data_IF_815442867639
#
_entry.id   IF_815442867639
#
_cell.length_a   1.000
_cell.length_b   1.000
_cell.length_c   1.000
_cell.angle_alpha   90.00
_cell.angle_beta   90.00
_cell.angle_gamma   90.00
#
_symmetry.space_group_name_H-M   'P 1'
#
loop_
_entity.id
_entity.type
_entity.pdbx_description
1 polymer ?
#
# COMPACT_ATOMS: atom_id res chain seq x y z
N UNK A 1 -5.97 14.35 -12.05
CA UNK A 1 -4.93 13.60 -13.14
C UNK A 1 -5.57 12.32 -12.23
N UNK A 2 -5.86 10.86 -12.82
CA UNK A 2 -5.69 9.83 -12.32
C UNK A 2 -4.49 8.77 -12.58
N UNK A 3 -3.70 8.79 -12.45
CA UNK A 3 -2.39 7.56 -12.94
C UNK A 3 -3.04 6.46 -13.07
N UNK A 4 -2.65 6.21 -14.15
CA UNK A 4 -3.21 4.92 -14.54
C UNK A 4 -1.71 3.93 -14.43
N UNK A 5 -1.19 4.11 -13.99
CA UNK A 5 0.52 3.35 -13.98
C UNK A 5 0.65 3.70 -12.22
N UNK A 6 0.01 3.08 -11.57
CA UNK A 6 0.08 3.28 -9.55
C UNK A 6 1.67 3.26 -8.97
N UNK A 7 2.25 2.21 -10.07
CA UNK A 7 3.49 2.09 -9.67
C UNK A 7 4.23 3.68 -10.19
N UNK A 8 4.27 4.69 -10.96
CA UNK A 8 5.05 5.77 -10.62
C UNK A 8 4.88 6.81 -9.91
N UNK A 9 3.70 6.78 -9.34
CA UNK A 9 3.13 7.54 -8.14
C UNK A 9 3.83 7.49 -7.04
N UNK A 10 4.29 6.11 -6.89
CA UNK A 10 4.91 5.78 -5.32
C UNK A 10 6.46 6.06 -5.13
N UNK A 11 6.77 6.68 -4.28
CA UNK A 11 8.06 7.06 -3.18
C UNK A 11 8.81 5.97 -3.79
N UNK A 12 10.39 5.72 -4.35
CA UNK A 12 11.40 4.57 -4.53
C UNK A 12 12.16 4.41 -3.07
N UNK A 13 11.83 5.20 -2.44
CA UNK A 13 12.56 5.18 -1.29
C UNK A 13 11.71 4.74 -0.01
N UNK A 14 10.29 4.56 -0.29
CA UNK A 14 9.35 3.89 1.02
C UNK A 14 9.32 2.61 0.10
N UNK A 15 8.86 1.63 1.21
CA UNK A 15 7.74 0.31 0.84
C UNK A 15 7.03 0.31 0.52
N UNK A 16 5.82 -0.24 -0.36
CA UNK A 16 4.74 0.16 -0.85
C UNK A 16 3.55 0.15 0.64
N UNK A 17 4.00 -0.55 1.54
CA UNK A 17 3.43 -0.67 2.73
C UNK A 17 3.69 0.77 3.83
N UNK A 18 4.59 1.44 3.48
CA UNK A 18 4.68 2.12 3.98
C UNK A 18 3.49 3.80 3.67
N UNK A 19 4.09 3.56 2.10
CA UNK A 19 3.28 4.52 1.56
C UNK A 19 1.43 3.98 1.64
N UNK A 20 1.52 2.92 1.31
CA UNK A 20 -0.32 2.93 1.97
C UNK A 20 -1.09 2.88 3.40
N UNK A 21 -0.24 2.45 4.17
CA UNK A 21 -0.09 2.97 5.72
C UNK A 21 -0.40 4.38 6.29
N UNK A 22 0.52 5.13 5.45
CA UNK A 22 0.31 7.00 5.20
C UNK A 22 -1.10 7.12 4.61
N UNK A 23 -1.49 6.56 4.07
CA UNK A 23 -2.67 7.19 3.23
C UNK A 23 -3.70 6.86 4.18
N UNK A 24 -3.74 5.57 4.54
CA UNK A 24 -4.78 5.06 5.40
C UNK A 24 -5.13 5.78 6.74
N UNK A 25 -4.14 6.35 7.56
CA UNK A 25 -3.85 6.95 8.53
C UNK A 25 -4.00 8.15 8.22
N UNK A 26 -4.25 8.87 7.65
CA UNK A 26 -4.67 10.22 7.06
C UNK A 26 -6.05 9.98 6.74
N UNK A 27 -6.66 9.18 6.26
CA UNK A 27 -8.00 9.25 5.13
C UNK A 27 -8.84 8.43 5.79
N UNK A 28 -8.57 7.36 7.06
CA UNK A 28 -9.32 6.45 6.86
C UNK A 28 -9.22 5.92 8.12
N UNK A 29 -8.00 5.72 8.98
CA UNK A 29 -8.23 5.16 10.52
C UNK A 29 -6.60 5.39 11.71
N UNK A 30 -6.47 5.96 12.62
CA UNK A 30 -5.61 5.73 12.63
C UNK A 30 -5.16 4.34 14.21
N UNK A 31 -6.17 3.10 13.91
CA UNK A 31 -6.00 2.19 14.26
C UNK A 31 -4.83 1.36 13.56
N UNK A 32 -3.69 1.10 14.12
CA UNK A 32 -2.17 0.16 13.15
C UNK A 32 -2.56 -1.02 13.33
N UNK A 33 -3.45 -2.17 13.68
CA UNK A 33 -4.37 -3.26 13.34
C UNK A 33 -5.16 -2.98 12.48
N UNK A 34 -6.21 -2.11 12.13
CA UNK A 34 -6.97 -1.89 10.93
C UNK A 34 -6.02 -1.32 9.61
N UNK A 35 -5.54 -0.56 9.77
CA UNK A 35 -4.52 0.12 8.70
C UNK A 35 -3.68 -1.46 8.14
N UNK A 36 -3.11 -2.46 8.61
CA UNK A 36 -2.71 -3.62 8.33
C UNK A 36 -3.64 -4.27 7.80
N UNK A 37 -4.67 -4.74 8.38
CA UNK A 37 -5.70 -5.57 7.35
C UNK A 37 -6.25 -4.75 6.36
N UNK A 38 -5.96 -2.84 6.38
CA UNK A 38 -6.50 -2.78 4.70
C UNK A 38 -5.57 -2.82 3.49
N UNK A 39 -4.32 -2.34 4.48
CA UNK A 39 -3.26 -2.52 3.50
C UNK A 39 -3.40 -4.14 2.48
N UNK A 40 -3.39 -5.26 3.29
CA UNK A 40 -3.28 -6.82 2.88
C UNK A 40 -4.43 -6.81 2.09
N UNK A 41 -5.97 -6.28 2.15
CA UNK A 41 -6.91 -6.33 1.75
C UNK A 41 -7.19 -5.87 0.11
N UNK A 42 -6.21 -4.54 0.20
CA UNK A 42 -5.84 -3.57 -1.20
C UNK A 42 -5.14 -4.44 -2.23
N UNK A 43 -4.28 -5.19 -1.77
CA UNK A 43 -2.94 -5.41 -2.16
C UNK A 43 -3.72 -6.92 -2.76
N UNK A 44 -4.48 -7.27 -2.10
CA UNK A 44 -5.15 -9.45 -2.53
C UNK A 44 -6.24 -8.83 -3.86
N UNK A 45 -6.91 -7.99 -3.95
CA UNK A 45 -7.81 -6.96 -4.19
C UNK A 45 -7.14 -6.92 -5.81
N UNK A 46 -5.98 -6.11 -5.55
CA UNK A 46 -5.12 -6.09 -7.01
C UNK A 46 -4.75 -7.61 -7.95
N UNK A 47 -5.27 -8.82 -7.39
CA UNK A 47 -4.59 -10.02 -7.50
C UNK A 47 -3.24 -10.60 -7.69
N UNK A 48 -2.83 -9.73 -6.45
CA UNK A 48 -1.23 -10.00 -5.85
C UNK A 48 -1.22 -11.39 -4.65
N UNK A 49 -0.55 -12.50 -5.09
CA UNK A 49 -0.67 -13.59 -4.24
C UNK A 49 0.37 -13.49 -3.81
N UNK A 50 1.44 -12.42 -3.61
CA UNK A 50 2.21 -12.76 -2.41
C UNK A 50 2.47 -11.33 -1.81
N UNK A 51 1.03 -10.90 -1.08
CA UNK A 51 0.82 -9.85 -0.54
C UNK A 51 2.20 -9.24 0.56
N UNK A 52 2.34 -10.04 1.21
CA UNK A 52 3.07 -10.01 2.59
C UNK A 52 4.56 -9.62 1.82
N UNK A 53 5.17 -10.16 0.88
CA UNK A 53 6.32 -9.85 0.08
C UNK A 53 6.11 -8.55 -0.77
N UNK A 54 4.97 -8.22 -1.37
CA UNK A 54 4.78 -6.90 -2.08
C UNK A 54 4.56 -6.06 -1.11
N UNK A 55 3.97 -5.89 0.29
CA UNK A 55 4.21 -4.98 1.25
C UNK A 55 5.26 -4.36 1.67
N UNK A 56 6.44 -5.84 1.52
CA UNK A 56 8.25 -5.27 2.19
C UNK A 56 8.85 -4.98 1.05
N UNK A 57 8.28 -4.50 -0.29
CA UNK A 57 9.02 -4.48 -1.45
C UNK A 57 9.00 -2.75 -1.67
N UNK A 58 10.05 -2.29 -2.25
CA UNK A 58 9.81 -0.93 -2.65
C UNK A 58 9.75 -1.02 -4.26
N UNK A 59 8.77 0.49 -4.62
CA UNK A 59 8.09 0.58 -5.86
C UNK A 59 9.51 0.45 -6.63
N UNK A 60 9.59 -0.19 -8.10
CA UNK A 60 10.96 -0.30 -8.82
C UNK A 60 10.29 1.15 -10.00
#
# INVERSE_FOLDING_TARGET
MIFQEPMLSLNPVQTIFQQLSEMIKLHITRDSNQVNEICEEIITKVGLNKVSKILKSYPI
#
